data_IF_592075130754
#
_entry.id   IF_592075130754
#
_cell.length_a   1.000
_cell.length_b   1.000
_cell.length_c   1.000
_cell.angle_alpha   90.00
_cell.angle_beta   90.00
_cell.angle_gamma   90.00
#
_symmetry.space_group_name_H-M   'P 1'
#
loop_
_entity.id
_entity.type
_entity.pdbx_description
1 polymer ?
#
# COMPACT_ATOMS: atom_id res chain seq x y z
N UNK A 1 -39.34 102.91 14.15
CA UNK A 1 -38.86 101.97 13.27
C UNK A 1 -38.04 101.18 14.23
N UNK A 2 -37.76 100.91 15.78
CA UNK A 2 -37.29 99.78 16.18
C UNK A 2 -37.53 98.62 16.61
N UNK A 3 -38.87 98.43 16.32
CA UNK A 3 -39.39 97.20 17.10
C UNK A 3 -39.63 96.04 15.61
N UNK A 4 -39.46 96.40 14.19
CA UNK A 4 -39.76 95.98 13.41
C UNK A 4 -38.59 94.52 13.35
N UNK A 5 -37.19 94.80 13.62
CA UNK A 5 -36.23 93.82 13.71
C UNK A 5 -35.92 92.28 14.56
N UNK A 6 -36.83 92.73 15.59
CA UNK A 6 -36.18 91.30 16.23
C UNK A 6 -37.60 89.63 16.03
N UNK A 7 -38.30 90.42 15.42
CA UNK A 7 -39.51 89.23 15.42
C UNK A 7 -38.74 88.17 14.06
N UNK A 8 -38.08 88.82 12.65
CA UNK A 8 -37.67 87.84 11.94
C UNK A 8 -36.29 87.40 12.44
N UNK A 9 -36.08 87.30 13.22
CA UNK A 9 -34.41 86.63 13.67
C UNK A 9 -35.19 85.61 14.44
N UNK A 10 -35.85 85.66 15.29
CA UNK A 10 -36.49 84.32 16.21
C UNK A 10 -37.40 83.22 15.03
N UNK A 11 -37.51 84.12 14.38
CA UNK A 11 -38.43 82.92 13.01
C UNK A 11 -37.41 82.46 12.47
N UNK A 12 -36.62 82.54 12.18
CA UNK A 12 -35.85 82.14 11.12
C UNK A 12 -34.65 80.71 12.28
N UNK A 13 -34.03 81.74 13.41
CA UNK A 13 -33.68 80.44 14.45
C UNK A 13 -34.54 79.68 14.76
N UNK A 14 -36.17 79.31 15.22
CA UNK A 14 -36.81 78.56 15.09
C UNK A 14 -36.50 77.54 13.83
N UNK A 15 -37.27 77.95 12.52
CA UNK A 15 -37.10 76.78 11.34
C UNK A 15 -35.64 76.31 11.14
N UNK A 16 -34.35 76.93 11.51
CA UNK A 16 -33.31 76.71 11.68
C UNK A 16 -33.41 75.29 12.26
N UNK A 17 -33.52 75.72 13.84
CA UNK A 17 -33.83 74.52 14.81
C UNK A 17 -34.59 73.20 14.46
N UNK A 18 -35.92 73.38 14.20
CA UNK A 18 -36.73 72.65 13.20
C UNK A 18 -36.30 72.12 12.17
N UNK A 19 -35.48 72.49 11.30
CA UNK A 19 -34.82 71.82 10.23
C UNK A 19 -33.86 70.67 10.88
N UNK A 20 -33.05 71.11 11.86
CA UNK A 20 -31.75 70.20 11.99
C UNK A 20 -32.51 69.03 13.26
N UNK A 21 -33.62 69.62 13.53
CA UNK A 21 -34.46 68.18 13.98
C UNK A 21 -34.96 67.27 13.42
N UNK A 22 -35.16 67.81 12.65
CA UNK A 22 -35.59 66.78 11.40
C UNK A 22 -34.84 66.09 11.01
N UNK A 23 -33.28 66.48 10.30
CA UNK A 23 -32.46 65.96 10.20
C UNK A 23 -31.87 64.73 10.93
N UNK A 24 -31.51 65.42 12.42
CA UNK A 24 -31.53 64.49 13.05
C UNK A 24 -31.87 63.00 13.38
N UNK A 25 -33.10 63.53 13.29
CA UNK A 25 -34.76 62.73 13.10
C UNK A 25 -34.54 61.77 11.84
N UNK A 26 -34.58 62.23 10.97
CA UNK A 26 -34.13 61.16 9.62
C UNK A 26 -32.66 60.76 9.47
N UNK A 27 -31.85 61.02 10.14
CA UNK A 27 -30.69 60.25 10.41
C UNK A 27 -30.22 59.35 11.14
N UNK A 28 -31.53 59.65 12.22
CA UNK A 28 -31.24 58.44 13.08
C UNK A 28 -32.54 56.94 12.94
N UNK A 29 -33.49 57.75 11.96
CA UNK A 29 -34.70 56.51 11.30
C UNK A 29 -33.36 55.73 10.32
N UNK A 30 -32.73 56.33 9.62
CA UNK A 30 -31.82 55.90 9.01
C UNK A 30 -30.64 54.92 9.09
N UNK A 31 -30.49 54.71 10.39
CA UNK A 31 -29.59 54.11 10.92
C UNK A 31 -29.79 52.87 11.77
N UNK A 32 -31.24 52.62 12.26
CA UNK A 32 -32.10 51.87 12.65
C UNK A 32 -32.58 50.73 11.39
N UNK A 33 -31.86 51.34 10.60
CA UNK A 33 -32.84 50.01 9.11
C UNK A 33 -31.89 49.09 8.60
N UNK A 34 -30.33 49.28 9.08
CA UNK A 34 -29.32 48.11 9.35
C UNK A 34 -29.96 46.44 9.37
N UNK A 35 -30.42 45.75 8.63
CA UNK A 35 -31.49 44.44 8.65
C UNK A 35 -30.34 44.31 9.63
N UNK A 36 -31.42 43.24 10.83
CA UNK A 36 -31.03 42.25 11.61
C UNK A 36 -30.27 40.74 11.02
N UNK A 37 -30.85 41.11 10.19
CA UNK A 37 -29.95 39.67 9.00
C UNK A 37 -29.12 39.48 9.12
N UNK A 38 -28.51 40.98 8.91
CA UNK A 38 -26.94 41.15 8.02
C UNK A 38 -25.81 41.11 8.75
N UNK A 39 -26.66 40.94 10.12
CA UNK A 39 -25.55 41.26 11.49
C UNK A 39 -25.56 39.21 12.23
N UNK A 40 -26.54 38.85 11.99
CA UNK A 40 -26.87 37.41 12.19
C UNK A 40 -26.09 36.09 11.37
N UNK A 41 -26.33 36.58 10.22
CA UNK A 41 -25.27 35.49 9.17
C UNK A 41 -23.81 36.09 8.90
N UNK A 42 -23.40 37.41 9.57
CA UNK A 42 -22.01 37.29 9.64
C UNK A 42 -21.50 37.09 11.18
N UNK A 43 -22.22 36.88 11.83
CA UNK A 43 -21.72 36.18 13.93
C UNK A 43 -21.77 34.60 13.06
N UNK A 44 -22.81 34.11 12.46
CA UNK A 44 -23.04 32.46 12.10
C UNK A 44 -22.01 31.88 10.88
N UNK A 45 -21.26 32.64 10.38
CA UNK A 45 -20.58 32.36 9.19
C UNK A 45 -18.96 32.27 9.73
N UNK A 46 -18.53 33.33 10.97
CA UNK A 46 -17.51 32.71 11.75
C UNK A 46 -17.15 31.68 12.54
N UNK A 47 -18.54 30.99 13.33
CA UNK A 47 -18.02 29.71 13.82
C UNK A 47 -18.08 28.48 12.85
N UNK A 48 -18.93 28.97 12.09
CA UNK A 48 -19.05 27.90 11.02
C UNK A 48 -17.86 27.51 10.30
N UNK A 49 -17.04 28.44 9.81
CA UNK A 49 -15.70 28.85 9.29
C UNK A 49 -14.79 28.05 9.78
N UNK A 50 -14.48 28.15 11.44
CA UNK A 50 -13.87 27.92 12.53
C UNK A 50 -13.88 26.68 12.76
N UNK A 51 -15.29 25.80 13.09
CA UNK A 51 -15.50 24.37 12.67
C UNK A 51 -15.16 23.63 11.67
N UNK A 52 -15.42 24.36 10.71
CA UNK A 52 -14.56 23.01 9.44
C UNK A 52 -13.53 23.58 9.32
N UNK A 53 -12.32 24.30 9.74
CA UNK A 53 -11.23 24.49 10.10
C UNK A 53 -10.63 23.45 11.02
N UNK A 54 -11.36 23.57 11.76
CA UNK A 54 -10.96 22.29 13.53
C UNK A 54 -11.01 20.91 12.71
N UNK A 55 -12.04 20.43 11.78
CA UNK A 55 -12.23 18.73 10.99
C UNK A 55 -11.15 18.18 10.34
N UNK A 56 -9.76 18.64 10.30
CA UNK A 56 -8.80 18.54 9.08
C UNK A 56 -7.82 17.83 10.06
N UNK A 57 -8.09 17.15 11.31
CA UNK A 57 -6.71 16.54 11.62
C UNK A 57 -6.87 14.82 10.97
N UNK A 58 -6.12 14.53 10.00
CA UNK A 58 -5.95 12.98 9.60
C UNK A 58 -4.63 12.80 10.36
N UNK A 59 -4.74 11.67 10.65
CA UNK A 59 -3.78 11.44 11.73
C UNK A 59 -2.83 10.61 10.96
N UNK A 60 -1.20 11.29 10.97
CA UNK A 60 -0.49 10.95 10.55
C UNK A 60 0.36 9.29 10.98
N UNK A 61 -0.22 8.90 12.06
CA UNK A 61 -0.06 7.77 12.76
C UNK A 61 -0.79 6.62 11.59
N UNK A 62 -1.15 6.66 11.32
CA UNK A 62 -2.18 5.81 10.25
C UNK A 62 -1.15 5.06 9.10
N UNK A 63 -0.07 6.01 8.63
CA UNK A 63 0.62 5.84 7.66
C UNK A 63 2.16 4.89 7.69
N UNK A 64 2.78 5.45 9.02
CA UNK A 64 4.03 4.81 9.18
C UNK A 64 4.02 3.56 9.37
N UNK A 65 4.79 2.77 9.49
CA UNK A 65 5.13 1.43 9.56
C UNK A 65 6.09 1.38 11.28
N UNK A 66 5.86 0.39 11.94
CA UNK A 66 7.13 -0.04 13.42
C UNK A 66 6.88 1.50 13.82
N UNK A 67 5.60 1.87 14.42
CA UNK A 67 5.31 2.83 15.17
C UNK A 67 5.78 2.28 16.99
N UNK A 68 5.64 3.03 17.85
CA UNK A 68 5.87 3.11 19.19
C UNK A 68 6.50 1.58 20.13
N UNK A 69 7.37 1.48 18.73
CA UNK A 69 8.48 0.75 19.19
C UNK A 69 9.85 1.25 20.08
N UNK A 70 9.73 1.13 20.99
CA UNK A 70 11.99 0.60 21.61
C UNK A 70 12.55 0.08 20.28
N UNK A 71 13.07 0.59 19.99
CA UNK A 71 14.19 -0.14 19.38
C UNK A 71 14.52 -1.57 19.70
N UNK A 72 14.01 -2.68 18.79
CA UNK A 72 14.44 -3.74 19.01
C UNK A 72 15.66 -3.88 19.25
N UNK A 73 16.65 -3.84 20.82
CA UNK A 73 17.33 -4.39 20.94
C UNK A 73 17.52 -5.92 20.83
N UNK A 74 18.91 -6.26 20.29
CA UNK A 74 19.00 -7.58 20.06
C UNK A 74 18.88 -8.52 21.01
N UNK A 75 18.09 -9.23 20.90
CA UNK A 75 17.82 -10.19 21.64
C UNK A 75 18.20 -11.62 21.46
N UNK A 76 19.24 -11.84 22.51
CA UNK A 76 19.84 -13.00 22.53
C UNK A 76 19.27 -14.46 21.85
N UNK A 77 18.29 -14.30 21.47
CA UNK A 77 17.42 -15.29 20.93
C UNK A 77 18.66 -15.18 18.91
N UNK A 78 18.89 -16.70 19.25
CA UNK A 78 20.07 -17.24 18.18
C UNK A 78 19.43 -16.46 16.75
N UNK A 79 19.70 -15.93 15.88
CA UNK A 79 19.15 -15.50 14.72
C UNK A 79 18.21 -16.75 13.87
N UNK A 80 16.99 -16.38 13.74
CA UNK A 80 16.16 -17.46 12.57
C UNK A 80 16.50 -17.65 11.82
N UNK A 81 17.44 -18.15 11.28
CA UNK A 81 17.82 -18.30 9.67
C UNK A 81 16.81 -18.80 8.83
N UNK A 82 16.01 -18.28 8.75
CA UNK A 82 15.07 -18.21 7.27
C UNK A 82 15.66 -18.91 5.76
N UNK A 83 15.39 -20.37 5.82
CA UNK A 83 15.42 -21.30 4.71
C UNK A 83 14.54 -21.63 3.99
N UNK A 84 14.40 -21.21 2.85
CA UNK A 84 12.71 -21.64 1.61
C UNK A 84 13.16 -23.67 2.15
N UNK A 85 11.56 -23.87 2.19
CA UNK A 85 11.09 -25.64 1.97
C UNK A 85 10.72 -25.62 0.50
N UNK A 86 11.05 -27.00 0.30
CA UNK A 86 10.50 -27.30 -0.92
C UNK A 86 9.20 -27.33 -1.02
N UNK A 87 8.32 -27.44 -1.77
CA UNK A 87 6.91 -27.46 -1.86
C UNK A 87 6.60 -28.32 -3.34
N UNK A 88 5.38 -29.04 -3.48
CA UNK A 88 4.39 -29.59 -4.47
C UNK A 88 4.38 -28.45 -5.43
N UNK A 89 4.64 -28.50 -6.69
CA UNK A 89 5.12 -28.04 -7.50
C UNK A 89 6.21 -26.57 -7.95
N UNK A 90 6.74 -26.82 -7.49
CA UNK A 90 8.29 -26.24 -7.39
C UNK A 90 8.81 -26.60 -8.55
N UNK A 91 9.80 -25.80 -8.82
CA UNK A 91 10.75 -26.50 -9.87
C UNK A 91 11.81 -26.07 -9.46
N UNK A 92 12.70 -27.36 -9.76
CA UNK A 92 13.92 -27.67 -9.21
C UNK A 92 15.13 -27.42 -10.10
N UNK A 93 16.17 -26.73 -10.04
CA UNK A 93 17.46 -27.00 -11.05
C UNK A 93 18.34 -27.70 -9.97
N UNK A 94 18.99 -28.50 -10.75
CA UNK A 94 19.49 -29.49 -9.54
C UNK A 94 20.83 -30.39 -10.32
N UNK A 95 22.29 -29.53 -10.19
CA UNK A 95 23.53 -29.88 -10.83
C UNK A 95 24.39 -30.17 -9.94
N UNK A 96 24.71 -32.13 -10.23
CA UNK A 96 25.89 -32.50 -9.85
C UNK A 96 27.41 -32.11 -10.51
N UNK A 97 28.21 -32.37 -9.62
CA UNK A 97 29.64 -31.57 -9.87
C UNK A 97 30.57 -32.91 -9.13
N UNK A 98 31.42 -33.41 -9.86
CA UNK A 98 32.50 -34.29 -9.40
C UNK A 98 33.62 -33.64 -10.10
N UNK A 99 34.97 -34.32 -9.31
CA UNK A 99 36.12 -34.13 -10.12
C UNK A 99 36.31 -34.32 -11.27
N UNK A 100 35.41 -35.46 -11.66
CA UNK A 100 35.77 -35.84 -13.20
C UNK A 100 34.17 -35.60 -14.01
N UNK A 101 33.93 -34.94 -14.21
CA UNK A 101 32.78 -34.21 -15.21
C UNK A 101 31.94 -35.25 -16.08
N UNK A 102 32.55 -36.35 -16.44
CA UNK A 102 32.16 -37.30 -17.49
C UNK A 102 31.23 -38.04 -15.98
N UNK A 103 31.52 -38.56 -15.19
CA UNK A 103 30.95 -38.92 -14.05
C UNK A 103 29.79 -38.41 -13.62
N UNK A 104 29.67 -37.12 -14.05
CA UNK A 104 28.67 -36.55 -13.05
C UNK A 104 27.63 -36.05 -14.60
N UNK A 105 27.85 -36.34 -15.43
CA UNK A 105 27.07 -36.14 -16.66
C UNK A 105 25.47 -36.83 -17.05
N UNK A 106 25.64 -38.03 -16.40
CA UNK A 106 24.41 -38.96 -16.52
C UNK A 106 23.16 -38.81 -15.60
N UNK A 107 24.09 -37.57 -14.42
CA UNK A 107 22.84 -37.58 -13.21
C UNK A 107 22.66 -36.25 -14.06
N UNK A 108 23.14 -35.78 -14.14
CA UNK A 108 22.64 -34.04 -14.87
C UNK A 108 21.49 -34.20 -15.67
N UNK A 109 20.87 -33.28 -15.86
CA UNK A 109 19.71 -33.19 -17.33
C UNK A 109 20.30 -32.45 -18.02
N UNK A 110 21.50 -33.12 -18.32
CA UNK A 110 21.67 -32.25 -20.12
C UNK A 110 20.99 -32.11 -20.73
N UNK A 111 20.78 -31.20 -21.47
CA UNK A 111 20.29 -30.66 -22.85
C UNK A 111 21.46 -30.98 -23.79
N UNK A 112 21.72 -32.12 -23.55
CA UNK A 112 22.83 -32.61 -24.56
C UNK A 112 22.31 -33.81 -25.81
N UNK A 113 21.35 -32.62 -26.51
CA UNK A 113 21.27 -32.97 -27.52
C UNK A 113 22.31 -31.62 -28.12
N UNK A 114 23.21 -31.82 -28.26
CA UNK A 114 24.26 -31.05 -29.17
C UNK A 114 23.75 -31.47 -30.58
N UNK A 115 22.86 -30.31 -30.84
CA UNK A 115 22.56 -30.33 -32.43
C UNK A 115 23.94 -29.93 -33.14
N UNK A 116 23.96 -30.47 -33.98
CA UNK A 116 25.43 -29.33 -34.84
C UNK A 116 25.02 -28.57 -34.94
N UNK A 117 26.21 -27.50 -34.43
CA UNK A 117 26.14 -26.05 -34.42
C UNK A 117 25.61 -25.49 -35.69
N UNK A 118 24.81 -24.90 -35.70
CA UNK A 118 23.62 -23.76 -36.38
C UNK A 118 24.71 -22.37 -36.05
N UNK A 119 25.48 -22.14 -36.40
CA UNK A 119 26.05 -20.37 -36.06
C UNK A 119 25.05 -19.15 -35.32
N UNK A 120 25.16 -18.88 -34.17
CA UNK A 120 24.32 -17.37 -34.40
C UNK A 120 23.23 -17.12 -33.65
N UNK A 121 22.67 -18.06 -32.44
CA UNK A 121 21.76 -17.81 -31.95
C UNK A 121 22.38 -17.45 -30.18
N UNK A 122 22.84 -16.52 -29.46
CA UNK A 122 22.94 -16.09 -27.83
C UNK A 122 21.62 -16.41 -27.12
N UNK A 123 21.33 -17.62 -27.36
CA UNK A 123 19.85 -18.53 -26.74
C UNK A 123 20.22 -18.74 -25.30
N UNK A 124 20.18 -18.61 -24.57
CA UNK A 124 19.61 -19.37 -23.34
C UNK A 124 19.22 -20.55 -23.86
N UNK A 125 20.34 -21.79 -23.17
CA UNK A 125 19.40 -22.81 -23.29
C UNK A 125 18.74 -22.91 -22.23
N UNK A 126 17.28 -23.35 -22.59
CA UNK A 126 16.56 -23.75 -21.58
C UNK A 126 17.37 -24.65 -20.50
N UNK A 127 17.40 -24.50 -19.15
CA UNK A 127 17.95 -25.23 -18.09
C UNK A 127 16.82 -26.02 -17.81
N UNK A 128 17.19 -27.34 -17.92
CA UNK A 128 16.09 -28.62 -17.81
C UNK A 128 16.27 -28.50 -15.78
N UNK A 129 14.58 -28.64 -15.67
CA UNK A 129 14.25 -28.32 -14.26
C UNK A 129 13.44 -29.61 -13.98
N UNK A 130 13.34 -29.83 -12.79
CA UNK A 130 12.82 -30.92 -11.86
C UNK A 130 11.35 -30.40 -11.44
N UNK A 131 10.05 -31.04 -12.01
CA UNK A 131 9.01 -30.42 -11.32
C UNK A 131 8.71 -31.30 -10.19
N UNK A 132 8.43 -30.73 -8.70
CA UNK A 132 7.95 -31.38 -7.69
C UNK A 132 6.86 -31.93 -7.63
N UNK A 133 6.01 -33.32 -7.60
CA UNK A 133 5.06 -33.99 -8.08
C UNK A 133 4.14 -33.42 -6.37
N UNK A 134 2.50 -33.70 -6.94
CA UNK A 134 1.25 -33.46 -5.42
C UNK A 134 2.24 -34.63 -4.28
N UNK A 135 3.11 -35.70 -4.02
CA UNK A 135 3.38 -35.97 -3.15
C UNK A 135 5.25 -35.62 -2.19
N UNK A 136 5.58 -34.78 -3.11
CA UNK A 136 7.23 -34.27 -2.97
C UNK A 136 8.60 -34.74 -3.59
N UNK A 137 7.59 -35.78 -4.67
CA UNK A 137 8.78 -36.36 -5.08
C UNK A 137 9.07 -35.49 -6.48
N UNK A 138 10.85 -36.20 -6.66
CA UNK A 138 11.07 -35.44 -8.31
C UNK A 138 11.32 -37.12 -8.64
N UNK A 139 11.61 -37.14 -10.56
CA UNK A 139 12.01 -38.38 -10.84
C UNK A 139 13.72 -38.05 -11.17
N UNK A 140 14.25 -38.92 -10.91
CA UNK A 140 15.68 -37.92 -10.87
C UNK A 140 16.99 -39.04 -11.70
N UNK A 141 17.37 -38.47 -12.28
CA UNK A 141 17.66 -39.49 -13.14
C UNK A 141 18.83 -41.05 -12.81
N UNK A 142 18.99 -41.75 -13.24
CA UNK A 142 19.67 -43.22 -12.60
C UNK A 142 19.04 -43.35 -11.17
N UNK A 143 18.70 -42.12 -10.55
CA UNK A 143 17.96 -42.45 -8.62
C UNK A 143 17.01 -42.53 -8.70
N UNK A 144 16.03 -42.50 -9.66
CA UNK A 144 14.85 -42.88 -9.46
C UNK A 144 13.65 -41.79 -8.78
N UNK A 145 12.64 -41.66 -8.27
CA UNK A 145 12.68 -41.22 -7.33
C UNK A 145 12.50 -40.71 -5.97
N UNK A 146 12.86 -39.63 -5.75
CA UNK A 146 13.54 -38.91 -4.30
C UNK A 146 12.28 -38.02 -3.89
N UNK A 147 12.04 -38.45 -2.49
CA UNK A 147 11.08 -37.41 -1.98
C UNK A 147 11.71 -36.07 -1.20
N UNK A 148 11.60 -34.81 -1.67
CA UNK A 148 12.43 -33.69 -1.54
C UNK A 148 11.43 -32.35 -1.08
N UNK A 149 9.98 -33.17 -0.91
CA UNK A 149 9.14 -32.04 -0.12
C UNK A 149 9.23 -31.95 1.32
N UNK A 150 9.25 -30.46 1.75
CA UNK A 150 8.92 -30.33 2.94
C UNK A 150 10.56 -30.09 3.51
N UNK A 151 11.82 -30.06 2.86
CA UNK A 151 13.06 -30.30 3.11
C UNK A 151 13.18 -28.90 2.81
N UNK A 152 14.32 -28.32 3.48
CA UNK A 152 15.35 -26.94 2.66
C UNK A 152 16.10 -27.75 1.87
N UNK A 153 16.38 -26.63 1.23
CA UNK A 153 17.51 -26.72 0.06
C UNK A 153 18.39 -27.38 0.68
N UNK A 154 19.26 -26.72 1.22
CA UNK A 154 20.51 -27.68 2.29
C UNK A 154 20.24 -29.11 3.04
N UNK A 155 19.40 -29.32 3.12
CA UNK A 155 18.81 -31.16 3.26
C UNK A 155 18.46 -31.78 1.91
N UNK A 156 18.11 -31.05 1.15
CA UNK A 156 17.76 -32.30 -0.02
C UNK A 156 19.25 -32.09 -1.09
N UNK A 157 20.19 -31.19 -1.02
CA UNK A 157 21.46 -31.05 -1.46
C UNK A 157 22.18 -32.59 -0.96
N UNK A 158 21.66 -32.74 0.60
CA UNK A 158 22.19 -34.02 1.16
C UNK A 158 21.75 -34.97 1.01
N UNK A 159 20.47 -35.19 1.04
CA UNK A 159 19.35 -36.19 0.62
C UNK A 159 20.55 -36.96 -0.75
N UNK A 160 20.24 -36.39 -1.53
CA UNK A 160 20.31 -36.52 -3.11
C UNK A 160 22.79 -36.74 -2.80
N UNK A 161 23.32 -35.95 -2.45
CA UNK A 161 24.51 -36.45 -2.40
C UNK A 161 24.64 -37.75 -1.12
N UNK A 162 24.01 -37.99 -0.34
CA UNK A 162 24.02 -39.37 0.37
C UNK A 162 23.94 -40.66 -0.82
N UNK A 163 22.53 -40.22 -1.68
CA UNK A 163 21.89 -41.75 -2.93
C UNK A 163 23.14 -41.53 -3.66
N UNK A 164 23.75 -40.48 -4.60
CA UNK A 164 24.84 -40.30 -4.96
C UNK A 164 25.78 -41.27 -4.98
N UNK A 165 26.25 -41.53 -3.46
CA UNK A 165 27.68 -42.13 -3.19
C UNK A 165 27.49 -43.29 -3.36
N UNK A 166 26.43 -44.14 -3.82
CA UNK A 166 26.42 -45.53 -4.05
C UNK A 166 26.94 -45.64 -5.36
N UNK A 167 27.17 -44.39 -6.23
CA UNK A 167 27.31 -44.34 -8.08
C UNK A 167 28.69 -44.03 -7.93
N UNK A 168 28.43 -43.04 -7.13
CA UNK A 168 29.91 -42.38 -7.73
C UNK A 168 31.51 -42.88 -6.45
N UNK A 169 32.59 -43.05 -6.57
CA UNK A 169 33.54 -43.02 -6.22
C UNK A 169 33.96 -42.25 -5.46
N UNK A 170 33.61 -40.96 -5.00
CA UNK A 170 34.14 -39.48 -4.70
C UNK A 170 32.66 -39.22 -4.11
N UNK A 171 32.80 -37.85 -2.97
CA UNK A 171 31.88 -37.07 -2.81
C UNK A 171 31.04 -36.20 -3.71
N UNK A 172 30.03 -35.88 -4.64
CA UNK A 172 29.83 -35.13 -5.22
C UNK A 172 29.29 -33.64 -4.44
N UNK A 173 29.64 -32.92 -5.11
CA UNK A 173 28.79 -31.49 -4.81
C UNK A 173 27.27 -31.51 -5.69
N UNK A 174 26.71 -30.76 -5.00
CA UNK A 174 24.80 -31.10 -5.36
C UNK A 174 24.89 -29.63 -4.86
N UNK A 175 23.88 -29.53 -6.12
CA UNK A 175 23.63 -27.29 -5.66
C UNK A 175 22.11 -27.79 -6.14
N UNK A 176 20.83 -27.25 -5.14
CA UNK A 176 19.95 -27.44 -5.33
C UNK A 176 19.16 -26.10 -5.32
N UNK A 177 18.43 -25.32 -6.77
CA UNK A 177 18.11 -24.26 -6.36
C UNK A 177 16.81 -24.34 -7.11
N UNK A 178 15.45 -23.31 -6.74
CA UNK A 178 13.98 -23.11 -6.93
C UNK A 178 14.17 -21.96 -7.78
N UNK A 179 13.66 -22.41 -9.21
CA UNK A 179 13.59 -21.96 -10.40
C UNK A 179 12.39 -20.34 -10.45
N UNK A 180 11.24 -20.80 -9.80
CA UNK A 180 9.83 -19.76 -9.87
C UNK A 180 9.59 -19.89 -8.32
N UNK A 181 10.50 -19.14 -8.05
CA UNK A 181 10.29 -18.68 -6.61
C UNK A 181 9.85 -17.61 -6.45
N UNK A 182 7.99 -17.43 -6.47
CA UNK A 182 7.64 -16.20 -6.61
C UNK A 182 6.20 -15.90 -5.57
N UNK A 183 6.12 -14.78 -5.15
CA UNK A 183 5.34 -14.05 -4.24
C UNK A 183 3.92 -13.31 -4.91
N UNK A 184 2.82 -13.16 -4.55
CA UNK A 184 1.70 -12.25 -5.51
C UNK A 184 1.54 -11.02 -4.12
N UNK A 185 1.57 -9.95 -4.63
CA UNK A 185 0.93 -8.39 -3.78
C UNK A 185 -0.19 -7.89 -4.47
N UNK A 186 -1.39 -8.11 -3.56
CA UNK A 186 -2.69 -7.39 -4.21
C UNK A 186 -3.15 -5.89 -3.42
N UNK A 187 -3.36 -5.37 -3.77
CA UNK A 187 -4.82 -4.39 -3.08
C UNK A 187 -4.26 -2.83 -3.35
N UNK A 188 -3.81 -2.25 -1.95
CA UNK A 188 -3.71 -0.92 -2.48
C UNK A 188 -2.14 -0.57 -2.02
N UNK A 189 -1.49 -1.17 -3.45
CA UNK A 189 -0.18 -0.98 -3.28
C UNK A 189 0.48 -0.19 -4.51
N UNK A 190 1.82 0.25 -4.76
CA UNK A 190 1.69 0.88 -6.01
C UNK A 190 1.61 0.42 -7.34
N UNK A 191 1.90 -0.80 -7.36
CA UNK A 191 2.25 -1.90 -8.87
C UNK A 191 1.65 -3.37 -8.20
N UNK A 192 0.12 -3.34 -7.85
CA UNK A 192 -0.04 -5.26 -7.67
C UNK A 192 0.64 -5.77 -8.72
N UNK A 193 0.96 -7.18 -8.66
CA UNK A 193 1.72 -8.13 -9.17
C UNK A 193 2.10 -9.29 -8.30
N UNK A 194 2.32 -10.41 -9.47
CA UNK A 194 3.34 -11.57 -8.99
C UNK A 194 4.94 -10.89 -9.42
N UNK A 195 5.62 -11.28 -8.37
CA UNK A 195 7.19 -10.75 -8.32
C UNK A 195 7.94 -12.52 -8.26
N UNK A 196 8.96 -12.24 -8.89
CA UNK A 196 9.69 -13.50 -8.86
C UNK A 196 11.14 -13.19 -8.33
N UNK A 197 11.77 -13.71 -7.38
CA UNK A 197 12.83 -13.46 -6.17
C UNK A 197 13.66 -14.82 -6.73
N UNK A 198 15.47 -14.15 -7.46
CA UNK A 198 16.33 -15.21 -7.30
C UNK A 198 17.20 -15.86 -6.15
N UNK A 199 16.94 -15.06 -5.12
CA UNK A 199 17.97 -15.42 -3.93
C UNK A 199 16.60 -16.03 -2.60
N UNK A 200 15.93 -16.75 -3.54
CA UNK A 200 14.83 -17.44 -2.69
C UNK A 200 14.62 -17.11 -0.87
N UNK A 201 14.52 -15.80 -0.95
CA UNK A 201 14.47 -14.87 0.16
C UNK A 201 14.16 -13.96 0.20
N UNK A 202 12.86 -13.44 0.68
CA UNK A 202 11.99 -11.63 0.79
C UNK A 202 10.88 -12.01 1.85
N UNK A 203 11.44 -10.85 2.72
CA UNK A 203 10.23 -10.69 3.77
C UNK A 203 9.35 -9.11 3.33
N UNK A 204 8.26 -9.44 4.21
CA UNK A 204 7.32 -8.23 3.51
C UNK A 204 7.47 -7.01 3.55
N UNK A 205 8.69 -6.48 3.97
CA UNK A 205 8.96 -4.88 3.87
C UNK A 205 9.34 -4.87 2.23
N UNK A 206 9.79 -5.93 1.97
CA UNK A 206 11.23 -6.14 0.19
C UNK A 206 10.17 -6.39 -0.71
N UNK A 207 8.41 -7.32 -0.10
CA UNK A 207 7.59 -7.75 -1.01
C UNK A 207 6.81 -6.17 -1.11
N UNK A 208 6.49 -5.49 -0.29
CA UNK A 208 5.87 -4.35 -0.37
C UNK A 208 6.75 -3.20 -1.68
N UNK A 209 7.91 -3.13 -1.19
CA UNK A 209 8.79 -2.41 -1.83
C UNK A 209 8.87 -2.72 -3.76
N UNK A 210 8.94 -3.96 -3.45
CA UNK A 210 8.82 -4.40 -4.82
C UNK A 210 7.55 -4.05 -5.80
N UNK A 211 6.37 -4.11 -4.76
CA UNK A 211 5.28 -3.51 -5.24
C UNK A 211 4.68 -2.20 -5.08
N UNK A 212 6.39 -1.23 -5.11
CA UNK A 212 6.03 -0.18 -5.13
C UNK A 212 5.43 0.92 -4.08
N UNK A 213 5.47 -0.06 -2.95
CA UNK A 213 4.86 0.15 -0.96
C UNK A 213 3.36 0.56 -1.68
N UNK A 214 2.96 0.43 0.06
CA UNK A 214 1.49 0.60 0.04
C UNK A 214 1.08 2.21 0.00
N UNK A 215 0.06 2.26 -0.71
CA UNK A 215 -0.58 3.94 -1.33
C UNK A 215 -1.07 4.37 0.36
N UNK A 216 -1.36 5.94 0.35
CA UNK A 216 -2.10 6.25 1.76
C UNK A 216 -3.13 5.40 2.35
N UNK A 217 -4.01 4.79 0.96
CA UNK A 217 -5.23 4.53 1.62
C UNK A 217 -4.95 2.90 2.17
N UNK A 218 -3.84 2.15 2.05
CA UNK A 218 -3.59 0.97 2.45
C UNK A 218 -3.51 0.68 4.13
N UNK A 219 -4.34 -0.25 4.27
CA UNK A 219 -4.40 -0.32 5.84
C UNK A 219 -3.24 -1.01 6.01
N UNK A 220 -2.22 -0.59 7.25
CA UNK A 220 -0.94 -0.89 7.53
C UNK A 220 -0.95 -2.01 8.90
N UNK A 221 -2.06 -2.17 9.38
CA UNK A 221 -2.12 -2.89 11.00
C UNK A 221 -3.51 -3.96 10.29
N UNK A 222 -3.36 -4.29 8.98
CA UNK A 222 -4.25 -5.84 8.42
C UNK A 222 -4.06 -6.39 7.68
N UNK A 223 -2.70 -6.31 7.02
CA UNK A 223 -2.43 -6.82 5.95
C UNK A 223 -2.67 -8.44 6.16
N UNK A 224 -3.29 -9.15 4.90
CA UNK A 224 -3.51 -10.39 4.72
C UNK A 224 -2.35 -11.30 4.19
N UNK A 225 -1.80 -11.89 4.77
CA UNK A 225 -1.11 -13.00 4.06
C UNK A 225 -1.69 -14.13 3.82
N UNK A 226 -1.93 -14.40 2.59
CA UNK A 226 -2.60 -16.02 2.70
C UNK A 226 -1.44 -16.73 1.73
N UNK A 227 -1.38 -17.89 2.57
CA UNK A 227 -0.42 -18.84 2.91
C UNK A 227 -0.99 -20.32 2.71
N UNK A 228 -0.24 -21.11 1.92
CA UNK A 228 -0.42 -22.60 1.10
C UNK A 228 0.31 -23.32 2.16
N UNK A 229 0.04 -24.65 2.87
CA UNK A 229 1.07 -25.67 3.53
C UNK A 229 1.39 -26.35 2.73
N UNK A 230 2.84 -27.27 2.94
CA UNK A 230 2.67 -28.84 2.51
C UNK A 230 1.73 -29.57 1.94
N UNK A 231 0.38 -29.36 2.90
CA UNK A 231 -0.46 -30.36 2.77
C UNK A 231 -1.83 -29.46 1.27
N UNK A 232 -1.40 -28.56 1.10
CA UNK A 232 -2.58 -27.70 0.14
C UNK A 232 -3.34 -26.99 1.34
N UNK A 233 -3.51 -26.79 2.42
CA UNK A 233 -4.07 -26.38 3.67
C UNK A 233 -4.06 -24.40 3.21
N UNK A 234 -5.21 -24.21 3.28
CA UNK A 234 -5.00 -22.22 3.10
C UNK A 234 -5.55 -21.92 4.57
N UNK A 235 -4.22 -20.79 5.01
CA UNK A 235 -4.51 -19.95 6.03
C UNK A 235 -4.18 -18.96 5.65
N UNK A 236 -4.90 -17.84 6.22
CA UNK A 236 -5.12 -16.20 6.44
C UNK A 236 -4.48 -15.91 7.70
N UNK A 237 -3.28 -15.19 7.32
CA UNK A 237 -2.60 -14.48 8.94
C UNK A 237 -2.51 -13.08 8.71
N UNK A 238 -2.87 -12.39 9.47
CA UNK A 238 -3.56 -11.04 9.75
C UNK A 238 -1.74 -9.99 10.13
N UNK A 239 -1.32 -9.75 9.61
CA UNK A 239 -0.29 -8.87 9.83
C UNK A 239 -0.37 -7.60 9.99
N UNK A 240 0.35 -7.00 11.13
CA UNK A 240 0.19 -5.30 11.88
C UNK A 240 1.78 -4.96 11.28
N UNK A 241 1.61 -4.13 10.16
CA UNK A 241 2.77 -3.69 9.82
C UNK A 241 3.04 -2.82 10.58
N UNK A 242 2.53 -1.99 11.72
CA UNK A 242 2.83 -1.29 12.44
C UNK A 242 3.17 -1.52 13.94
N UNK A 243 3.02 -2.50 14.22
CA UNK A 243 3.69 -3.47 15.37
C UNK A 243 5.37 -3.33 14.59
N UNK A 244 6.67 -3.09 15.78
CA UNK A 244 7.95 -3.92 15.44
C UNK A 244 7.94 -4.90 15.64
N UNK A 245 7.42 -5.79 16.21
CA UNK A 245 6.88 -7.40 16.91
C UNK A 245 7.51 -7.85 15.40
N UNK A 246 6.28 -7.41 14.17
CA UNK A 246 6.57 -8.43 12.88
C UNK A 246 7.91 -8.91 12.47
N UNK A 247 8.88 -8.14 12.87
CA UNK A 247 10.03 -8.69 12.53
C UNK A 247 10.54 -10.18 13.15
N UNK A 248 9.80 -10.33 13.75
CA UNK A 248 10.26 -11.66 14.97
C UNK A 248 8.90 -12.68 14.77
N UNK A 249 8.36 -12.07 13.72
CA UNK A 249 7.18 -13.45 13.37
C UNK A 249 7.31 -14.56 12.59
N UNK A 250 7.18 -15.53 12.61
CA UNK A 250 7.30 -16.79 11.87
C UNK A 250 6.94 -16.08 10.18
N UNK A 251 5.76 -15.27 10.22
CA UNK A 251 5.38 -14.49 8.83
C UNK A 251 6.20 -13.82 8.41
N UNK A 252 7.27 -13.05 8.75
CA UNK A 252 8.13 -12.31 8.46
C UNK A 252 8.62 -12.20 6.91
N UNK A 253 9.00 -14.17 6.93
CA UNK A 253 9.75 -13.93 5.84
C UNK A 253 8.63 -14.79 4.69
N UNK A 254 8.14 -14.08 3.58
CA UNK A 254 7.44 -14.97 2.56
C UNK A 254 7.90 -16.35 1.79
N UNK A 255 6.72 -17.06 1.97
CA UNK A 255 7.08 -18.44 1.36
C UNK A 255 6.43 -18.67 -0.24
N UNK A 256 7.13 -19.22 -1.06
CA UNK A 256 6.73 -19.71 -2.11
C UNK A 256 5.22 -19.44 -2.71
N UNK A 257 4.47 -19.08 -3.55
CA UNK A 257 3.26 -18.79 -3.78
C UNK A 257 2.66 -17.87 -2.43
N UNK A 258 3.20 -17.13 -1.95
CA UNK A 258 1.97 -16.47 -0.79
C UNK A 258 1.75 -15.22 -1.55
N UNK A 259 0.46 -14.98 -0.64
CA UNK A 259 -0.29 -13.84 -1.70
C UNK A 259 -0.32 -12.57 -0.12
N UNK A 260 -0.25 -11.63 -0.56
CA UNK A 260 -0.26 -10.81 0.49
C UNK A 260 -0.82 -9.59 0.02
N UNK A 261 -2.28 -9.50 0.89
CA UNK A 261 -3.49 -8.74 0.43
C UNK A 261 -3.29 -7.30 1.26
N UNK A 262 -3.51 -6.01 0.61
CA UNK A 262 -3.07 -4.75 1.27
C UNK A 262 -4.45 -4.37 1.13
N UNK A 263 -5.56 -4.33 2.32
CA UNK A 263 -6.84 -3.72 2.64
C UNK A 263 -7.15 -2.49 2.09
N UNK A 264 -7.95 -1.62 1.31
CA UNK A 264 -8.24 -0.53 1.20
C UNK A 264 -8.86 0.40 2.88
N UNK A 265 -8.54 1.30 3.06
CA UNK A 265 -9.25 2.35 4.09
C UNK A 265 -10.58 2.48 3.84
N UNK A 266 -11.86 2.99 4.29
CA UNK A 266 -13.04 3.72 4.07
C UNK A 266 -13.19 4.47 3.63
N UNK A 267 -11.91 5.50 3.84
CA UNK A 267 -11.59 6.84 3.25
C UNK A 267 -11.63 7.10 1.71
N UNK A 268 -10.70 5.50 0.93
CA UNK A 268 -10.73 5.82 -0.32
C UNK A 268 -12.04 5.45 -0.92
N UNK A 269 -12.85 4.55 -0.15
CA UNK A 269 -14.47 4.23 -1.12
C UNK A 269 -14.93 5.23 -0.72
N UNK A 270 -15.26 6.12 0.25
CA UNK A 270 -15.85 7.82 0.90
C UNK A 270 -14.84 8.48 -0.58
N UNK A 271 -13.84 8.98 -0.85
CA UNK A 271 -13.03 9.51 -1.99
C UNK A 271 -13.73 9.14 -3.54
N UNK A 272 -14.18 7.93 -3.63
CA UNK A 272 -14.31 7.46 -4.87
C UNK A 272 -16.14 8.27 -5.06
N UNK A 273 -17.04 7.52 -3.81
CA UNK A 273 -18.33 8.05 -3.99
C UNK A 273 -18.66 9.87 -3.83
N UNK A 274 -17.76 10.61 -3.20
CA UNK A 274 -17.29 12.09 -3.23
C UNK A 274 -17.26 12.52 -4.35
N UNK A 275 -16.65 12.02 -5.63
CA UNK A 275 -16.00 12.38 -6.90
C UNK A 275 -17.33 12.50 -7.62
N UNK A 276 -18.60 11.70 -7.24
CA UNK A 276 -19.53 11.54 -8.15
C UNK A 276 -20.48 12.02 -7.23
N UNK A 277 -20.20 13.22 -6.54
CA UNK A 277 -21.23 14.28 -5.75
C UNK A 277 -20.55 15.76 -5.85
N UNK A 278 -18.89 16.00 -6.47
CA UNK A 278 -18.54 17.02 -6.98
C UNK A 278 -19.14 17.57 -7.88
N UNK A 279 -19.38 17.15 -9.01
CA UNK A 279 -20.15 17.98 -10.16
C UNK A 279 -21.64 18.65 -9.40
N UNK A 280 -22.61 17.90 -8.48
CA UNK A 280 -23.75 18.59 -8.17
C UNK A 280 -23.95 19.52 -7.23
N UNK A 281 -22.25 19.41 -6.64
CA UNK A 281 -21.69 20.55 -6.02
C UNK A 281 -21.13 21.81 -6.35
N UNK A 282 -20.94 21.76 -7.72
CA UNK A 282 -20.56 22.93 -8.24
C UNK A 282 -21.61 23.85 -8.69
N UNK A 283 -22.50 22.79 -9.61
CA UNK A 283 -23.98 22.64 -9.65
C UNK A 283 -24.03 24.15 -8.81
N UNK A 284 -24.87 23.40 -7.74
CA UNK A 284 -25.54 24.59 -6.81
C UNK A 284 -24.50 25.62 -5.96
N UNK A 285 -23.03 26.01 -6.59
CA UNK A 285 -22.40 26.87 -5.78
C UNK A 285 -22.44 27.91 -6.84
N UNK A 286 -22.85 27.62 -8.06
CA UNK A 286 -23.25 28.17 -9.19
C UNK A 286 -24.29 29.13 -9.27
N UNK A 287 -25.14 28.16 -9.08
CA UNK A 287 -26.80 28.40 -8.56
C UNK A 287 -26.62 30.17 -7.63
N UNK A 288 -26.06 29.67 -6.42
CA UNK A 288 -26.26 30.32 -5.18
C UNK A 288 -25.51 31.49 -5.30
N UNK A 289 -24.63 31.46 -6.58
CA UNK A 289 -24.05 32.64 -6.76
C UNK A 289 -24.48 33.93 -8.13
N UNK A 290 -25.67 33.29 -8.65
CA UNK A 290 -26.39 33.48 -9.44
C UNK A 290 -27.39 34.40 -9.01
N UNK A 291 -28.34 33.35 -8.11
CA UNK A 291 -28.94 34.51 -7.16
C UNK A 291 -28.30 35.44 -6.28
N UNK A 292 -27.04 35.28 -5.71
CA UNK A 292 -26.74 36.51 -5.18
C UNK A 292 -26.42 37.83 -6.25
N UNK A 293 -26.00 37.52 -7.60
CA UNK A 293 -26.16 38.47 -8.02
C UNK A 293 -27.38 39.05 -8.42
N UNK A 294 -28.32 38.48 -8.79
CA UNK A 294 -29.68 38.87 -9.45
C UNK A 294 -30.35 39.86 -8.02
N UNK A 295 -30.40 39.54 -6.50
CA UNK A 295 -30.24 39.80 -5.51
C UNK A 295 -29.69 41.43 -5.36
N UNK A 296 -28.42 41.72 -6.16
CA UNK A 296 -27.75 42.92 -5.99
C UNK A 296 -28.25 43.88 -6.75
N UNK A 297 -28.35 43.21 -7.90
CA UNK A 297 -28.94 43.89 -9.16
C UNK A 297 -30.20 44.64 -9.24
N UNK A 298 -31.18 43.52 -8.22
CA UNK A 298 -32.38 44.09 -8.18
C UNK A 298 -32.85 44.80 -6.78
N UNK A 299 -31.68 45.15 -6.37
CA UNK A 299 -31.71 46.36 -4.70
C UNK A 299 -30.95 47.30 -5.16
#
# INVERSE_FOLDING_TARGET
>A
DYYASRGLGDVYKRQKYLSDIVRLKLKKKNNKKQHPIMKLTKSLFLPTLILLLLSSCGSQKDIAYMQDGEYLKYTEQPPFLYDAHILPKDLLTITVHCSEPELAAPFNLNGSLQSPATTGSTGNTPQQTYLVDNNGDIDFPILGKLHLGGLTKGAAETVICERLKAFLKEEPIVNVRMVNYKFSVLGEVGKPNTFTVANEKVNVFEALAMAGDMTIYGKRNNVKLLREDEQGRKEIVLLDLKDPGIVSSPYYYLQQNDILYVEPRKSKIRSSEMSAITPWVSILSVLTSLTSLAVALFK
#
